data_IF_309708790009
#
_entry.id   IF_309708790009
#
_cell.length_a   1.000
_cell.length_b   1.000
_cell.length_c   1.000
_cell.angle_alpha   90.00
_cell.angle_beta   90.00
_cell.angle_gamma   90.00
#
_symmetry.space_group_name_H-M   'P 1'
#
loop_
_entity.id
_entity.type
_entity.pdbx_description
1 polymer ?
#
# COMPACT_ATOMS: atom_id res chain seq x y z
N UNK A 1 4.96 19.83 27.75
CA UNK A 1 5.69 18.86 27.39
C UNK A 1 5.52 17.95 26.51
N UNK A 2 3.57 18.12 25.51
CA UNK A 2 4.62 17.14 24.38
C UNK A 2 5.15 17.68 23.09
N UNK A 3 5.07 18.92 23.06
CA UNK A 3 5.73 19.19 22.23
C UNK A 3 7.31 19.01 22.44
N UNK A 4 8.05 18.78 23.65
CA UNK A 4 8.87 18.65 23.83
C UNK A 4 9.65 17.25 23.12
N UNK A 5 9.08 16.45 23.32
CA UNK A 5 9.30 15.14 23.31
C UNK A 5 8.70 14.89 21.27
N UNK A 6 8.07 15.45 20.97
CA UNK A 6 7.85 15.59 19.35
C UNK A 6 9.22 16.05 19.03
N UNK A 7 9.71 17.14 19.53
CA UNK A 7 11.23 17.97 19.04
C UNK A 7 12.62 17.04 19.66
N UNK A 8 12.26 16.03 20.35
CA UNK A 8 13.58 14.83 20.90
C UNK A 8 13.71 13.79 19.60
N UNK A 9 12.36 13.06 19.40
CA UNK A 9 12.28 12.62 18.81
C UNK A 9 12.61 12.65 16.95
N UNK A 10 12.17 13.66 16.76
CA UNK A 10 12.56 14.20 15.61
C UNK A 10 14.15 14.31 14.94
N UNK A 11 14.67 14.94 16.37
CA UNK A 11 15.83 15.41 16.51
C UNK A 11 16.75 13.55 16.47
N UNK A 12 16.25 12.69 17.19
CA UNK A 12 16.44 11.20 17.12
C UNK A 12 16.99 10.59 15.57
N UNK A 13 16.14 10.85 14.90
CA UNK A 13 15.90 10.50 13.77
C UNK A 13 16.72 11.14 12.51
N UNK A 14 16.93 12.23 12.72
CA UNK A 14 17.97 13.24 11.63
C UNK A 14 19.29 12.46 12.01
N UNK A 15 19.94 11.83 13.47
CA UNK A 15 21.42 12.15 13.93
C UNK A 15 21.42 10.37 13.16
N UNK A 16 20.81 9.46 12.93
CA UNK A 16 20.78 8.67 12.05
C UNK A 16 20.71 8.32 11.08
N UNK A 17 19.77 9.06 10.42
CA UNK A 17 20.21 9.34 8.55
C UNK A 17 21.31 10.03 8.46
N UNK A 18 22.34 10.41 9.14
CA UNK A 18 23.65 10.82 9.06
C UNK A 18 24.42 9.90 8.28
N UNK A 19 24.29 8.93 8.78
CA UNK A 19 25.29 7.79 8.69
C UNK A 19 25.20 6.55 7.28
N UNK A 20 24.01 7.17 6.65
CA UNK A 20 23.54 6.22 6.04
C UNK A 20 23.91 6.44 3.73
N UNK A 21 24.79 7.42 3.89
CA UNK A 21 25.28 8.03 2.27
C UNK A 21 26.66 7.84 2.23
N UNK A 22 26.58 5.91 2.00
CA UNK A 22 27.69 5.76 1.17
C UNK A 22 26.82 5.19 0.36
N UNK A 23 27.29 5.55 -1.23
CA UNK A 23 27.36 4.96 -2.37
C UNK A 23 27.25 3.09 -2.24
N UNK A 24 26.46 2.37 -2.70
CA UNK A 24 26.75 0.77 -2.07
C UNK A 24 26.50 0.61 -3.55
N UNK A 25 27.69 -0.08 -4.03
CA UNK A 25 27.58 -0.42 -5.07
C UNK A 25 26.85 -2.22 -5.28
N UNK A 26 26.16 -2.81 -6.75
CA UNK A 26 25.00 -3.61 -6.45
C UNK A 26 25.03 -4.61 -5.47
N UNK A 27 24.20 -4.66 -4.44
CA UNK A 27 24.54 -5.62 -3.51
C UNK A 27 23.89 -6.89 -3.78
N UNK A 28 25.15 -8.00 -3.57
CA UNK A 28 24.90 -9.29 -4.26
C UNK A 28 24.44 -9.88 -2.61
N UNK A 29 23.86 -9.39 -1.63
CA UNK A 29 23.94 -10.18 -0.60
C UNK A 29 22.49 -9.27 0.18
N UNK A 30 21.98 -10.09 1.41
CA UNK A 30 21.12 -9.14 2.19
C UNK A 30 20.82 -7.88 2.20
N UNK A 31 19.78 -7.33 2.01
CA UNK A 31 20.10 -5.65 2.44
C UNK A 31 19.07 -5.88 3.84
N UNK A 32 19.54 -5.00 4.89
CA UNK A 32 18.98 -4.60 5.68
C UNK A 32 18.32 -3.46 5.43
N UNK A 33 16.87 -3.20 5.75
CA UNK A 33 15.83 -1.86 5.94
C UNK A 33 15.13 -2.00 7.11
N UNK A 34 14.40 -0.33 7.34
CA UNK A 34 13.99 -0.63 8.21
C UNK A 34 13.14 1.17 7.80
N UNK A 35 11.85 1.24 8.91
CA UNK A 35 11.07 2.42 8.90
C UNK A 35 10.49 2.69 10.33
N UNK A 36 10.30 4.25 10.01
CA UNK A 36 9.52 4.79 11.40
C UNK A 36 8.76 5.53 10.93
N UNK A 37 7.31 5.27 11.52
CA UNK A 37 5.95 6.25 10.95
C UNK A 37 5.58 6.75 11.83
N UNK A 38 5.19 8.07 12.06
CA UNK A 38 4.41 8.74 13.06
C UNK A 38 3.21 9.22 12.23
N UNK A 39 2.10 8.71 12.74
CA UNK A 39 0.99 9.37 12.28
C UNK A 39 -0.10 9.99 13.00
N UNK A 40 -0.35 11.48 12.67
CA UNK A 40 -1.35 12.29 14.06
C UNK A 40 -2.33 12.36 13.21
N UNK A 41 -3.87 12.10 13.40
CA UNK A 41 -4.96 12.30 13.19
C UNK A 41 -5.80 12.85 14.01
N UNK A 42 -6.73 13.80 13.86
CA UNK A 42 -7.99 14.28 14.53
C UNK A 42 -9.01 13.88 14.55
N UNK A 43 -9.78 13.34 15.56
CA UNK A 43 -11.12 12.31 15.65
C UNK A 43 -12.31 13.20 15.24
N UNK A 44 -13.06 12.84 15.13
CA UNK A 44 -14.29 13.68 14.95
C UNK A 44 -15.18 14.37 16.71
N UNK A 45 -14.02 14.04 17.37
CA UNK A 45 -14.40 14.82 18.28
C UNK A 45 -13.78 16.22 18.93
N UNK A 46 -12.53 16.25 17.72
CA UNK A 46 -11.66 17.05 17.61
C UNK A 46 -10.12 16.55 18.62
N UNK A 47 -10.27 15.72 19.13
CA UNK A 47 -9.00 15.03 19.62
C UNK A 47 -8.08 14.56 18.97
N UNK A 48 -6.71 14.79 19.11
CA UNK A 48 -5.60 14.24 18.16
C UNK A 48 -5.09 12.88 19.05
N UNK A 49 -5.10 12.22 18.05
CA UNK A 49 -4.70 10.57 18.49
C UNK A 49 -3.57 10.77 17.24
N UNK A 50 -2.50 9.42 18.00
CA UNK A 50 -1.26 9.47 17.58
C UNK A 50 -0.66 7.68 16.93
N UNK A 51 -0.43 7.45 16.69
CA UNK A 51 0.14 6.09 16.28
C UNK A 51 1.40 6.14 15.52
N UNK A 52 2.05 5.01 16.06
CA UNK A 52 3.76 4.95 15.81
C UNK A 52 3.81 3.80 15.25
N UNK A 53 4.46 3.41 14.20
CA UNK A 53 4.80 2.45 13.41
C UNK A 53 6.29 1.88 13.43
N UNK A 54 6.89 0.72 13.69
CA UNK A 54 8.29 0.70 13.07
C UNK A 54 8.34 -0.47 12.70
N UNK A 55 9.16 -0.29 11.49
CA UNK A 55 8.91 -1.69 10.32
C UNK A 55 10.59 -2.41 10.51
N UNK A 56 11.11 -3.16 10.04
CA UNK A 56 12.27 -4.04 9.73
C UNK A 56 12.17 -5.13 8.52
N UNK A 57 12.86 -4.81 7.79
CA UNK A 57 12.86 -5.45 6.24
C UNK A 57 14.29 -6.08 6.10
N UNK A 58 14.45 -7.04 5.29
CA UNK A 58 15.41 -8.40 4.94
C UNK A 58 15.24 -8.21 3.01
N UNK A 59 15.88 -7.72 2.48
CA UNK A 59 15.48 -7.57 0.99
C UNK A 59 16.72 -8.81 0.52
N UNK A 60 16.39 -9.78 -0.50
CA UNK A 60 17.62 -10.22 -1.17
C UNK A 60 17.02 -10.10 -2.76
N UNK A 61 18.10 -9.65 -3.26
CA UNK A 61 17.71 -9.59 -4.87
C UNK A 61 18.90 -10.32 -5.63
N UNK A 62 17.99 -10.83 -6.87
CA UNK A 62 18.59 -11.96 -7.89
C UNK A 62 17.64 -12.49 -8.20
N UNK A 63 18.26 -13.84 -9.02
CA UNK A 63 17.62 -14.66 -9.81
C UNK A 63 16.36 -15.16 -8.99
N UNK A 64 17.14 -15.45 -7.23
CA UNK A 64 15.87 -16.21 -5.98
C UNK A 64 16.19 -14.94 -5.90
N UNK A 65 14.67 -14.18 -5.43
CA UNK A 65 14.53 -13.59 -3.96
C UNK A 65 13.92 -13.34 -2.88
N UNK A 66 14.01 -12.63 -2.03
CA UNK A 66 13.29 -12.95 -0.90
C UNK A 66 13.07 -11.70 -0.01
N UNK A 67 12.00 -11.67 0.29
CA UNK A 67 11.50 -9.99 1.54
C UNK A 67 10.74 -10.37 2.15
N UNK A 68 11.34 -10.11 3.54
CA UNK A 68 10.30 -10.24 5.19
C UNK A 68 10.69 -8.66 5.65
N UNK A 69 8.88 -8.65 5.92
CA UNK A 69 8.82 -6.98 6.68
C UNK A 69 8.05 -7.44 8.19
N UNK A 70 8.52 -7.09 9.06
CA UNK A 70 8.30 -6.89 10.34
C UNK A 70 7.41 -5.68 10.79
N UNK A 71 6.68 -5.81 11.79
CA UNK A 71 5.97 -4.38 11.68
C UNK A 71 5.65 -4.53 13.23
N UNK A 72 5.79 -3.61 14.18
CA UNK A 72 5.08 -2.72 15.52
C UNK A 72 4.42 -1.98 15.38
N UNK A 73 3.39 -2.08 15.64
CA UNK A 73 2.24 -0.78 16.15
C UNK A 73 2.26 -0.53 17.37
N UNK A 74 2.31 0.87 17.77
CA UNK A 74 2.31 1.40 19.09
C UNK A 74 3.02 0.62 20.53
N UNK A 75 4.35 0.36 20.06
CA UNK A 75 5.31 -0.82 20.91
C UNK A 75 4.50 -1.56 21.41
N UNK A 76 3.81 -2.67 20.45
CA UNK A 76 3.18 -4.13 20.85
C UNK A 76 4.05 -4.62 20.08
N UNK A 77 3.31 -5.94 20.05
CA UNK A 77 4.26 -7.41 19.51
C UNK A 77 4.26 -7.45 17.82
N UNK A 78 5.54 -7.16 17.83
CA UNK A 78 6.39 -7.24 16.42
C UNK A 78 5.72 -8.37 15.94
N UNK A 79 4.87 -8.50 14.75
CA UNK A 79 4.33 -9.35 14.00
C UNK A 79 5.00 -9.13 12.50
N UNK A 80 5.31 -10.13 11.87
CA UNK A 80 5.57 -10.60 10.24
C UNK A 80 3.71 -9.75 9.21
N UNK A 81 4.44 -9.14 8.73
CA UNK A 81 3.29 -7.96 8.20
C UNK A 81 3.25 -8.69 6.92
N UNK A 82 4.48 -8.97 6.16
CA UNK A 82 4.69 -9.44 4.58
C UNK A 82 6.03 -10.15 4.48
N UNK A 83 5.67 -11.35 4.17
CA UNK A 83 7.21 -11.80 3.28
C UNK A 83 6.67 -12.37 1.87
N UNK A 84 8.16 -12.50 1.47
CA UNK A 84 8.24 -13.31 0.08
C UNK A 84 9.09 -14.45 -0.42
N UNK A 85 8.78 -15.36 -0.99
CA UNK A 85 10.44 -16.34 -1.65
C UNK A 85 9.87 -16.26 -3.07
N UNK A 86 10.71 -16.17 -3.48
CA UNK A 86 10.39 -16.03 -4.92
C UNK A 86 11.54 -16.46 -6.39
N UNK A 87 11.24 -15.94 -7.33
CA UNK A 87 12.35 -16.93 -8.62
C UNK A 87 11.83 -16.14 -9.84
N UNK A 88 13.48 -15.69 -10.65
CA UNK A 88 12.86 -15.45 -11.71
C UNK A 88 13.19 -16.65 -12.68
N UNK A 89 11.86 -17.28 -13.10
CA UNK A 89 11.92 -18.39 -14.46
C UNK A 89 12.27 -17.86 -15.79
N UNK A 90 11.96 -16.35 -16.07
CA UNK A 90 12.24 -16.75 -17.63
C UNK A 90 12.19 -14.86 -17.69
N UNK A 91 12.97 -14.27 -18.63
CA UNK A 91 12.96 -12.85 -18.97
C UNK A 91 11.58 -12.35 -18.65
N UNK A 92 11.50 -11.62 -17.84
CA UNK A 92 10.43 -10.56 -17.36
C UNK A 92 9.27 -11.69 -16.97
N UNK A 93 9.75 -12.67 -15.79
CA UNK A 93 8.62 -13.96 -15.51
C UNK A 93 8.91 -14.35 -14.35
N UNK A 94 8.31 -14.20 -13.31
CA UNK A 94 8.71 -14.04 -11.87
C UNK A 94 7.73 -14.82 -10.87
N UNK A 95 7.80 -16.25 -10.32
CA UNK A 95 6.70 -17.16 -9.62
C UNK A 95 7.50 -16.86 -7.93
N UNK A 96 6.61 -16.41 -7.24
CA UNK A 96 6.49 -16.09 -5.67
C UNK A 96 5.82 -16.66 -5.04
N UNK A 97 5.67 -17.13 -3.78
CA UNK A 97 5.17 -17.76 -2.39
C UNK A 97 5.40 -16.44 -1.21
N UNK A 98 4.43 -16.48 -0.80
CA UNK A 98 4.01 -15.65 0.66
C UNK A 98 2.91 -14.83 0.91
N UNK A 99 3.03 -14.40 2.19
CA UNK A 99 2.28 -13.08 2.57
C UNK A 99 2.79 -12.10 1.79
N UNK A 100 2.28 -11.56 0.51
CA UNK A 100 2.64 -10.16 -0.24
C UNK A 100 1.84 -9.49 -0.74
N UNK A 101 1.99 -8.25 -1.59
CA UNK A 101 1.12 -7.27 -2.02
C UNK A 101 0.19 -8.08 -3.28
N UNK A 102 -0.95 -7.47 -3.06
CA UNK A 102 -2.19 -8.14 -3.86
C UNK A 102 -2.07 -7.77 -5.72
N UNK A 103 -2.52 -8.91 -6.23
CA UNK A 103 -2.63 -8.83 -7.74
C UNK A 103 -4.20 -8.01 -7.56
N UNK A 104 -3.78 -7.12 -7.76
CA UNK A 104 -5.04 -5.92 -7.66
C UNK A 104 -4.94 -4.50 -8.32
N UNK A 105 -5.56 -3.79 -8.89
CA UNK A 105 -5.77 -2.50 -9.19
C UNK A 105 -5.29 -1.40 -8.03
N UNK A 106 -4.68 -0.95 -7.86
CA UNK A 106 -3.48 0.12 -6.24
C UNK A 106 -4.43 1.76 -6.45
N UNK A 107 -5.12 2.54 -6.05
CA UNK A 107 -4.94 3.96 -5.74
C UNK A 107 -3.87 4.34 -4.66
N UNK A 108 -3.98 5.76 -4.82
CA UNK A 108 -3.23 6.35 -3.83
C UNK A 108 -3.60 7.47 -3.18
N UNK A 109 -4.84 7.24 -3.16
CA UNK A 109 -5.76 8.11 -1.96
C UNK A 109 -5.86 6.65 -0.80
N UNK A 110 -6.17 6.98 0.28
CA UNK A 110 -6.43 6.11 1.66
C UNK A 110 -7.58 6.33 1.85
N UNK A 111 -8.68 5.98 0.89
CA UNK A 111 -9.74 5.63 0.70
C UNK A 111 -9.55 3.94 0.36
N UNK A 112 -10.16 3.01 0.48
CA UNK A 112 -10.21 1.36 -0.01
C UNK A 112 -11.20 1.59 -1.01
N UNK A 113 -11.09 1.64 -1.94
CA UNK A 113 -11.72 1.42 -2.97
C UNK A 113 -11.36 -0.88 -2.71
N UNK A 114 -12.52 -1.17 -2.97
CA UNK A 114 -12.64 -2.96 -2.18
C UNK A 114 -11.75 -3.31 -3.20
N UNK A 115 -10.53 -3.69 -2.06
CA UNK A 115 -9.54 -4.27 -2.18
C UNK A 115 -9.15 -5.77 -1.73
N UNK A 116 -9.17 -6.81 -2.65
CA UNK A 116 -9.42 -8.33 -2.23
C UNK A 116 -8.10 -8.32 -1.28
N UNK A 117 -8.14 -8.79 0.06
CA UNK A 117 -7.26 -8.69 0.75
C UNK A 117 -6.38 -10.36 0.30
N UNK A 118 -5.10 -10.24 -0.05
CA UNK A 118 -4.45 -11.54 -0.39
C UNK A 118 -3.61 -11.82 0.89
N UNK A 119 -3.74 -12.47 1.71
CA UNK A 119 -3.29 -13.78 2.84
C UNK A 119 -1.75 -13.86 2.18
N UNK A 120 -1.98 -15.36 2.68
CA UNK A 120 -0.85 -15.96 2.15
C UNK A 120 -1.46 -16.45 0.19
N UNK A 121 0.05 -16.63 -0.79
CA UNK A 121 -0.52 -16.67 -2.69
C UNK A 121 0.80 -17.42 -2.96
N UNK A 122 0.57 -17.77 -3.79
CA UNK A 122 1.31 -18.23 -4.97
C UNK A 122 1.23 -17.37 -5.97
N UNK A 123 1.97 -16.11 -6.52
CA UNK A 123 1.94 -14.95 -7.45
C UNK A 123 2.71 -16.09 -8.78
N UNK A 124 2.20 -15.18 -9.90
CA UNK A 124 3.22 -15.40 -11.33
C UNK A 124 2.72 -13.99 -12.17
N UNK A 125 3.73 -13.75 -12.29
CA UNK A 125 4.07 -12.11 -13.25
C UNK A 125 4.58 -12.53 -14.16
N UNK A 126 4.23 -12.00 -15.25
CA UNK A 126 4.94 -12.23 -16.50
C UNK A 126 4.88 -11.02 -17.49
N UNK A 127 5.21 -10.04 -17.47
CA UNK A 127 5.32 -8.78 -18.21
C UNK A 127 4.06 -8.06 -17.80
N UNK A 128 3.31 -7.94 -18.80
CA UNK A 128 2.12 -7.05 -18.06
C UNK A 128 1.14 -7.69 -17.67
N UNK A 129 1.04 -8.93 -17.55
CA UNK A 129 -0.03 -10.04 -16.81
C UNK A 129 0.43 -10.36 -15.22
N UNK A 130 -0.42 -10.15 -14.55
CA UNK A 130 -0.15 -11.28 -12.85
C UNK A 130 -1.21 -11.97 -12.91
N UNK A 131 -0.80 -12.99 -12.27
CA UNK A 131 -2.07 -14.22 -11.49
C UNK A 131 -1.50 -14.39 -10.14
N UNK A 132 -2.78 -14.55 -9.35
CA UNK A 132 -2.16 -14.81 -8.17
C UNK A 132 -3.16 -16.35 -7.67
N UNK A 133 -3.28 -17.41 -7.03
CA UNK A 133 -3.98 -18.63 -6.12
C UNK A 133 -3.66 -17.84 -4.39
N UNK A 134 -4.43 -17.42 -3.69
CA UNK A 134 -4.76 -17.47 -2.22
C UNK A 134 -5.02 -18.91 -1.94
N UNK A 135 -4.21 -18.90 -0.84
CA UNK A 135 -4.68 -19.74 0.73
C UNK A 135 -5.10 -19.22 1.71
N UNK A 136 -5.98 -19.87 2.48
CA UNK A 136 -6.42 -19.16 4.16
C UNK A 136 -5.29 -18.80 4.91
N UNK A 137 -4.29 -20.21 4.76
CA UNK A 137 -2.86 -20.38 5.71
C UNK A 137 -2.14 -21.35 5.69
N UNK A 138 -1.18 -20.81 4.98
CA UNK A 138 -0.06 -22.34 4.78
C UNK A 138 0.53 -22.70 5.67
N UNK A 139 0.10 -22.15 7.07
CA UNK A 139 0.37 -23.20 8.48
C UNK A 139 -0.85 -24.36 9.00
N UNK A 140 -1.84 -24.30 7.40
CA UNK A 140 -3.00 -25.23 7.32
C UNK A 140 -2.89 -26.29 7.32
N UNK A 141 -4.07 -26.40 6.22
CA UNK A 141 -4.09 -27.73 4.82
C UNK A 141 -3.87 -26.54 3.87
N UNK A 142 -2.51 -26.64 2.70
CA UNK A 142 -2.90 -25.89 2.00
C UNK A 142 -3.74 -26.67 1.24
N UNK A 143 -4.79 -27.67 1.00
CA UNK A 143 -5.69 -27.62 -0.04
C UNK A 143 -7.12 -27.03 -0.18
N UNK A 144 -6.89 -25.66 0.63
CA UNK A 144 -8.06 -24.89 0.56
C UNK A 144 -7.52 -23.84 0.17
N UNK A 145 -7.72 -23.62 -1.14
CA UNK A 145 -7.52 -22.67 -1.93
C UNK A 145 -9.04 -21.43 -1.74
N UNK A 146 -8.82 -20.24 -1.28
CA UNK A 146 -9.91 -19.56 -0.97
C UNK A 146 -10.13 -18.73 -2.42
N UNK A 147 -8.96 -18.06 -2.63
CA UNK A 147 -8.84 -17.37 -3.98
C UNK A 147 -8.68 -17.22 -5.24
N UNK A 148 -8.69 -16.79 -6.12
CA UNK A 148 -7.59 -16.64 -7.37
C UNK A 148 -7.99 -14.92 -8.14
N UNK A 149 -6.61 -14.61 -8.59
CA UNK A 149 -6.89 -13.81 -9.10
C UNK A 149 -5.53 -13.02 -10.08
N UNK A 150 -6.41 -12.16 -11.11
CA UNK A 150 -5.78 -11.91 -12.44
C UNK A 150 -5.34 -10.54 -12.79
N UNK A 151 -4.71 -9.52 -12.84
CA UNK A 151 -4.67 -8.04 -13.68
C UNK A 151 -3.82 -8.46 -15.15
N UNK A 152 -4.07 -7.37 -15.65
CA UNK A 152 -3.96 -7.16 -17.01
C UNK A 152 -3.39 -5.46 -17.19
N UNK A 153 -1.75 -5.44 -17.53
CA UNK A 153 -1.79 -3.90 -17.78
C UNK A 153 -1.73 -3.67 -19.24
N UNK A 154 -2.15 -3.20 -19.53
CA UNK A 154 -1.49 -2.28 -21.72
C UNK A 154 -1.52 -1.24 -21.76
N UNK A 155 -1.05 -0.82 -22.27
CA UNK A 155 -0.77 0.94 -22.98
C UNK A 155 -1.85 1.08 -23.81
N UNK A 156 -2.61 2.50 -23.69
CA UNK A 156 -3.64 3.04 -24.54
C UNK A 156 -3.09 4.59 -25.20
N UNK A 157 -2.04 4.59 -26.23
CA UNK A 157 -1.29 5.82 -26.35
C UNK A 157 -0.65 6.27 -25.27
N UNK A 158 -1.10 7.35 -25.06
CA UNK A 158 -0.35 8.19 -23.30
C UNK A 158 -0.93 7.38 -22.47
N UNK A 159 -1.89 6.79 -22.24
CA UNK A 159 -2.38 6.17 -20.89
C UNK A 159 -2.12 5.03 -21.18
N UNK A 160 -1.88 4.30 -19.25
CA UNK A 160 -1.68 3.15 -19.31
C UNK A 160 -3.15 2.78 -18.31
N UNK A 161 -3.41 1.19 -18.70
CA UNK A 161 -5.00 0.83 -18.41
C UNK A 161 -4.65 -0.48 -17.58
N UNK A 162 -5.13 -0.54 -16.73
CA UNK A 162 -5.09 -2.47 -15.95
C UNK A 162 -6.16 -2.55 -15.33
N UNK A 163 -6.78 -3.55 -15.56
CA UNK A 163 -7.61 -4.57 -15.29
C UNK A 163 -7.38 -5.78 -14.13
N UNK A 164 -8.22 -5.93 -13.25
CA UNK A 164 -7.73 -7.11 -12.42
C UNK A 164 -9.45 -7.59 -11.85
N UNK A 165 -8.99 -8.68 -11.91
CA UNK A 165 -10.23 -9.48 -11.17
C UNK A 165 -10.29 -10.41 -9.74
N UNK A 166 -10.49 -10.41 -9.02
CA UNK A 166 -10.68 -11.12 -7.85
C UNK A 166 -11.51 -12.11 -7.83
N UNK A 167 -11.37 -13.69 -7.46
CA UNK A 167 -12.84 -14.48 -7.54
C UNK A 167 -12.55 -15.45 -6.13
N UNK A 168 -13.55 -14.88 -4.93
CA UNK A 168 -13.87 -15.64 -3.97
C UNK A 168 -14.36 -17.07 -4.49
N UNK A 169 -13.63 -18.61 -4.15
CA UNK A 169 -14.18 -19.86 -4.26
C UNK A 169 -15.24 -20.07 -3.12
N UNK A 170 -14.85 -19.85 -1.74
CA UNK A 170 -15.92 -20.24 -0.83
C UNK A 170 -17.39 -19.38 -1.16
N UNK A 171 -17.55 -18.25 -1.64
CA UNK A 171 -18.44 -17.56 -1.33
C UNK A 171 -18.98 -17.25 -2.79
N UNK A 172 -18.25 -17.63 -3.54
CA UNK A 172 -18.59 -17.36 -5.24
C UNK A 172 -18.59 -16.33 -5.69
N UNK A 173 -18.05 -15.17 -5.08
CA UNK A 173 -18.08 -13.75 -5.32
C UNK A 173 -17.46 -13.16 -6.04
N UNK A 174 -17.46 -12.41 -6.72
CA UNK A 174 -16.30 -11.72 -7.70
C UNK A 174 -16.14 -10.33 -7.66
N UNK A 175 -15.01 -9.08 -7.79
CA UNK A 175 -14.39 -8.26 -6.99
C UNK A 175 -13.81 -8.25 -8.50
N UNK A 176 -14.33 -7.20 -9.39
CA UNK A 176 -12.97 -6.45 -10.45
C UNK A 176 -12.81 -4.95 -10.42
N UNK A 177 -12.06 -4.67 -10.68
CA UNK A 177 -11.28 -3.22 -10.65
C UNK A 177 -10.93 -3.05 -12.04
N UNK A 178 -10.85 -1.89 -12.52
CA UNK A 178 -10.03 -1.12 -13.69
C UNK A 178 -9.76 0.24 -13.04
N UNK A 179 -8.49 0.67 -13.30
CA UNK A 179 -7.50 2.31 -13.42
C UNK A 179 -6.67 2.46 -14.61
N UNK A 180 -6.94 3.36 -14.88
CA UNK A 180 -6.54 4.08 -16.06
C UNK A 180 -5.54 5.82 -15.28
N UNK A 181 -4.48 5.61 -15.86
CA UNK A 181 -3.19 6.57 -15.66
C UNK A 181 -2.91 7.11 -16.96
N UNK A 182 -2.93 8.79 -16.73
CA UNK A 182 -3.28 9.37 -17.97
C UNK A 182 -1.84 10.66 -17.37
N UNK A 183 -0.77 10.31 -17.57
CA UNK A 183 0.33 11.39 -17.05
C UNK A 183 -0.13 11.73 -15.67
N UNK A 184 -0.07 12.75 -15.09
CA UNK A 184 -0.55 12.87 -13.22
C UNK A 184 -1.99 12.80 -13.03
N UNK A 185 -2.67 11.58 -13.66
CA UNK A 185 -3.92 11.64 -13.33
C UNK A 185 -4.26 10.67 -13.36
N UNK A 186 -4.81 9.61 -12.48
CA UNK A 186 -5.37 8.26 -11.96
C UNK A 186 -7.04 8.07 -11.98
N UNK A 187 -7.67 7.53 -12.76
CA UNK A 187 -8.95 7.07 -11.86
C UNK A 187 -9.08 5.90 -12.18
N UNK A 188 -9.57 5.53 -10.59
CA UNK A 188 -9.89 3.71 -10.25
C UNK A 188 -11.37 3.54 -10.39
N UNK A 189 -11.93 2.64 -11.07
CA UNK A 189 -13.16 1.99 -10.53
C UNK A 189 -13.25 0.20 -9.95
N UNK A 190 -14.20 0.03 -8.92
CA UNK A 190 -14.10 -1.23 -8.53
C UNK A 190 -15.37 -1.22 -8.61
N UNK A 191 -15.94 -2.62 -8.22
CA UNK A 191 -16.88 -3.31 -8.13
C UNK A 191 -16.79 -4.70 -7.77
N UNK A 192 -17.64 -4.85 -6.06
CA UNK A 192 -17.64 -6.18 -5.27
C UNK A 192 -19.00 -6.79 -5.74
N UNK A 193 -19.09 -8.32 -5.75
CA UNK A 193 -20.54 -8.79 -6.20
C UNK A 193 -21.47 -9.22 -4.57
N UNK A 194 -20.24 -9.75 -3.85
CA UNK A 194 -20.74 -9.73 -2.56
C UNK A 194 -22.01 -8.14 -2.14
N UNK A 195 -21.14 -7.44 -1.48
CA UNK A 195 -21.86 -6.38 -1.52
C UNK A 195 -22.57 -5.33 -1.72
N UNK A 196 -22.79 -6.00 -3.68
CA UNK A 196 -23.22 -5.20 -4.88
C UNK A 196 -22.86 -4.20 -4.82
N UNK A 197 -21.56 -3.11 -4.14
CA UNK A 197 -21.28 -1.99 -4.01
C UNK A 197 -19.79 -1.70 -5.65
N UNK A 198 -20.43 -0.25 -6.56
CA UNK A 198 -19.48 0.15 -7.01
C UNK A 198 -18.69 1.23 -6.14
N UNK A 199 -17.45 1.07 -6.17
CA UNK A 199 -16.74 2.22 -5.75
C UNK A 199 -15.72 3.06 -6.84
N UNK A 200 -15.84 4.13 -6.86
CA UNK A 200 -14.10 5.32 -7.91
C UNK A 200 -13.53 6.25 -6.98
N UNK A 201 -12.31 6.69 -7.60
CA UNK A 201 -11.82 7.48 -7.10
C UNK A 201 -11.23 7.95 -8.04
N UNK A 202 -10.74 9.35 -8.54
CA UNK A 202 -10.15 10.08 -9.28
C UNK A 202 -9.04 11.11 -8.74
N UNK A 203 -7.58 11.07 -9.00
CA UNK A 203 -6.73 11.82 -8.11
C UNK A 203 -5.91 12.12 -9.48
N UNK A 204 -5.14 12.95 -8.97
CA UNK A 204 -4.33 13.84 -9.29
C UNK A 204 -2.98 14.41 -8.68
N UNK A 205 -1.71 14.03 -9.28
CA UNK A 205 -0.72 14.38 -8.04
C UNK A 205 0.23 15.22 -9.05
N UNK A 206 0.79 16.60 -8.89
CA UNK A 206 1.69 17.75 -8.98
C UNK A 206 2.56 18.25 -8.02
N UNK A 207 4.45 17.59 -8.49
CA UNK A 207 5.20 18.13 -7.71
C UNK A 207 5.17 17.91 -6.18
N UNK A 208 4.82 16.77 -5.54
CA UNK A 208 4.47 16.49 -4.03
C UNK A 208 3.04 16.51 -3.28
N UNK A 209 2.65 17.42 -4.69
CA UNK A 209 0.82 17.41 -4.51
C UNK A 209 -0.05 16.44 -4.70
N UNK A 210 -0.61 15.97 -3.57
CA UNK A 210 -1.58 14.83 -4.13
C UNK A 210 -3.05 15.24 -3.96
N UNK A 211 -4.45 15.44 -4.94
CA UNK A 211 -5.36 15.63 -4.37
C UNK A 211 -6.83 14.53 -5.20
N UNK A 212 -7.28 14.21 -4.59
CA UNK A 212 -8.28 12.79 -4.66
C UNK A 212 -9.98 13.34 -4.34
N UNK A 213 -10.99 12.33 -5.30
CA UNK A 213 -12.58 12.28 -5.18
C UNK A 213 -12.26 11.05 -5.24
N UNK A 214 -13.21 10.41 -3.66
CA UNK A 214 -13.53 8.72 -4.02
C UNK A 214 -15.36 9.22 -3.27
N UNK A 215 -15.58 8.19 -3.82
CA UNK A 215 -17.03 7.68 -3.10
C UNK A 215 -17.70 6.42 -3.50
N UNK A 216 -18.77 5.59 -2.92
CA UNK A 216 -19.21 4.37 -3.52
C UNK A 216 -20.95 4.51 -3.60
N UNK A 217 -21.04 3.57 -3.87
CA UNK A 217 -23.19 3.30 -4.26
C UNK A 217 -23.22 3.06 -2.91
N UNK A 218 -22.89 2.52 -1.59
CA UNK A 218 -23.64 2.29 -0.85
C UNK A 218 -24.09 3.19 0.38
N UNK A 219 -23.05 4.07 0.53
CA UNK A 219 -23.26 4.93 1.78
C UNK A 219 -23.44 6.29 0.66
N UNK A 220 -23.38 6.78 -0.41
CA UNK A 220 -23.07 7.55 -1.12
C UNK A 220 -22.22 8.60 -0.61
N UNK A 221 -21.29 8.03 0.10
CA UNK A 221 -19.94 8.67 1.12
C UNK A 221 -18.66 9.23 0.41
N UNK A 222 -19.14 10.59 -0.02
CA UNK A 222 -18.13 11.54 -0.73
C UNK A 222 -16.95 11.98 -0.29
N UNK A 223 -15.81 11.79 -0.59
CA UNK A 223 -14.62 12.35 -0.43
C UNK A 223 -13.67 13.24 -0.83
N UNK A 224 -13.29 14.21 -0.22
CA UNK A 224 -12.38 14.95 -1.31
C UNK A 224 -11.34 15.20 -0.28
N UNK A 225 -9.82 15.00 -0.71
CA UNK A 225 -8.91 14.97 0.09
C UNK A 225 -7.99 15.56 -1.42
N UNK A 226 -6.53 16.25 -0.19
CA UNK A 226 -5.48 16.63 -0.67
C UNK A 226 -3.94 16.30 0.15
N UNK A 227 -3.22 15.54 -0.11
CA UNK A 227 -1.85 15.56 0.85
C UNK A 227 -0.94 16.46 0.45
N UNK A 228 0.30 16.43 0.60
CA UNK A 228 1.45 17.36 0.21
C UNK A 228 2.29 16.42 1.03
N UNK A 229 3.35 15.77 0.32
CA UNK A 229 4.62 15.03 0.57
C UNK A 229 5.84 15.76 0.47
N UNK A 230 6.57 16.03 1.36
CA UNK A 230 7.80 16.96 1.23
C UNK A 230 8.61 15.90 2.18
N UNK A 231 10.11 15.41 1.38
CA UNK A 231 11.28 15.15 1.78
C UNK A 231 11.95 16.38 2.64
N UNK A 232 12.33 15.96 3.70
CA UNK A 232 13.43 16.72 4.83
C UNK A 232 14.48 16.15 5.01
N UNK A 233 15.51 16.08 4.35
CA UNK A 233 16.60 15.22 4.28
C UNK A 233 16.20 13.93 5.09
N UNK A 234 15.76 12.98 4.61
CA UNK A 234 15.38 12.03 4.17
C UNK A 234 13.82 11.52 5.04
N UNK A 235 13.70 12.54 5.65
CA UNK A 235 12.09 12.19 6.80
C UNK A 235 11.33 12.68 5.75
N UNK A 236 10.01 12.08 5.21
CA UNK A 236 8.95 12.20 4.42
C UNK A 236 7.86 12.84 5.26
N UNK A 237 7.35 14.30 5.28
CA UNK A 237 6.61 14.86 5.70
C UNK A 237 5.16 15.23 5.29
N UNK A 238 4.06 14.33 5.24
CA UNK A 238 2.96 14.38 4.51
C UNK A 238 2.01 14.85 5.55
N UNK A 239 1.44 16.35 5.50
CA UNK A 239 0.27 17.00 6.15
C UNK A 239 -0.83 16.40 4.86
N UNK A 240 -1.96 16.03 5.14
CA UNK A 240 -3.00 15.53 4.43
C UNK A 240 -4.60 16.52 5.42
N UNK A 241 -5.37 16.45 4.17
CA UNK A 241 -6.98 16.84 4.53
C UNK A 241 -7.57 16.20 3.83
N UNK A 242 -8.84 15.52 4.64
CA UNK A 242 -10.06 15.12 4.04
C UNK A 242 -11.27 15.48 4.14
N UNK A 243 -12.10 15.75 3.68
CA UNK A 243 -13.25 16.30 3.90
C UNK A 243 -14.12 15.33 3.28
N UNK A 244 -15.30 14.77 4.18
CA UNK A 244 -16.38 14.21 4.29
C UNK A 244 -17.68 15.09 3.76
N UNK A 245 -17.77 14.91 2.63
CA UNK A 245 -18.81 15.60 2.16
C UNK A 245 -19.87 15.39 2.61
N UNK A 246 -20.60 14.60 2.84
CA UNK A 246 -21.85 13.80 3.28
C UNK A 246 -22.02 14.07 5.17
N UNK A 247 -21.36 13.60 5.48
CA UNK A 247 -20.83 14.10 7.25
C UNK A 247 -20.23 15.92 7.47
N UNK A 248 -19.87 16.37 6.46
CA UNK A 248 -19.72 17.91 6.48
C UNK A 248 -18.37 18.07 8.00
N UNK A 249 -17.67 16.86 7.83
CA UNK A 249 -16.37 16.39 8.50
C UNK A 249 -15.02 16.96 7.62
N UNK A 250 -14.37 17.50 8.45
CA UNK A 250 -12.44 17.80 8.37
C UNK A 250 -11.75 16.82 9.03
N UNK A 251 -11.09 16.31 8.54
CA UNK A 251 -10.47 15.07 9.03
C UNK A 251 -8.82 15.54 8.56
N UNK A 252 -7.79 16.56 9.64
CA UNK A 252 -6.81 16.72 9.12
C UNK A 252 -5.97 15.37 9.70
N UNK A 253 -4.36 15.12 8.64
CA UNK A 253 -3.94 14.04 9.52
C UNK A 253 -2.49 14.68 9.11
N UNK A 254 -1.54 13.95 9.86
CA UNK A 254 0.23 14.21 9.43
C UNK A 254 0.63 12.81 9.81
N UNK A 255 1.64 12.60 8.70
CA UNK A 255 2.53 11.37 8.78
C UNK A 255 3.95 12.04 8.78
N UNK A 256 4.69 11.61 9.17
CA UNK A 256 6.18 11.81 9.39
C UNK A 256 6.83 10.36 9.25
N UNK A 257 7.11 9.82 7.97
CA UNK A 257 7.69 8.68 7.92
C UNK A 257 9.70 8.49 7.51
N UNK A 258 10.15 7.48 8.26
CA UNK A 258 12.01 7.91 7.55
C UNK A 258 12.17 6.10 7.05
N UNK A 259 12.85 5.91 6.31
CA UNK A 259 13.18 4.81 5.79
C UNK A 259 14.71 4.70 5.64
N UNK A 260 15.69 3.42 6.09
CA UNK A 260 17.01 3.09 5.68
C UNK A 260 18.02 2.08 5.69
#
# INVERSE_FOLDING_TARGET
MKNLAIATFVASMAVTSAFAEEAVAPATGPVLGGSVELKFTEDASGDWGATQTIGASINMSGTAFASFNVESIDGGTATLDEWQLGTTVAPDTTVSIGKQGDVWVSSEGEHTIANPKMDESIQLNMGAFAAAVEFGNFSGDVSDIEAIAGAYTFGAGPATIKGALDYDLDTKDYTVGARADLHNYGITGTYAEATKVFAYEAETTMGGLTAYLNGDETDMTQNVGASYTYDFNGINLEPSVNYDIDNSDVQPQFVASFSF
#
